data_IF_505462569575
#
_entry.id   IF_505462569575
#
_cell.length_a   1.000
_cell.length_b   1.000
_cell.length_c   1.000
_cell.angle_alpha   90.00
_cell.angle_beta   90.00
_cell.angle_gamma   90.00
#
_symmetry.space_group_name_H-M   'P 1'
#
loop_
_entity.id
_entity.type
_entity.pdbx_description
1 polymer ?
#
# COMPACT_ATOMS: atom_id res chain seq x y z
N UNK A 1 -16.03 33.03 -19.10
CA UNK A 1 -14.27 32.89 -18.82
C UNK A 1 -14.79 31.63 -17.84
N UNK A 2 -16.14 31.68 -16.59
CA UNK A 2 -15.75 30.91 -15.41
C UNK A 2 -16.36 29.55 -15.68
N UNK A 3 -17.31 29.40 -16.54
CA UNK A 3 -17.81 28.27 -17.29
C UNK A 3 -16.53 26.79 -17.25
N UNK A 4 -15.53 27.35 -18.58
CA UNK A 4 -14.68 26.76 -19.00
C UNK A 4 -13.76 26.26 -17.46
N UNK A 5 -13.27 26.78 -16.97
CA UNK A 5 -13.02 26.27 -15.30
C UNK A 5 -13.62 25.21 -14.52
N UNK A 6 -15.07 25.43 -14.57
CA UNK A 6 -15.76 24.28 -13.98
C UNK A 6 -16.22 23.16 -14.82
N UNK A 7 -15.71 23.00 -15.98
CA UNK A 7 -16.40 21.96 -16.71
C UNK A 7 -14.77 20.81 -16.68
N UNK A 8 -13.59 21.57 -17.01
CA UNK A 8 -12.14 21.47 -16.55
C UNK A 8 -12.25 20.44 -15.16
N UNK A 9 -12.57 21.11 -14.07
CA UNK A 9 -12.24 20.48 -12.87
C UNK A 9 -13.05 18.80 -12.89
N UNK A 10 -14.83 19.26 -13.47
CA UNK A 10 -15.16 18.00 -13.49
C UNK A 10 -14.70 16.65 -14.42
N UNK A 11 -14.13 17.11 -15.27
CA UNK A 11 -13.66 16.24 -16.25
C UNK A 11 -12.40 15.44 -15.47
N UNK A 12 -11.22 17.04 -15.52
CA UNK A 12 -9.92 16.00 -14.60
C UNK A 12 -10.62 15.18 -12.85
N UNK A 13 -12.07 15.10 -12.41
CA UNK A 13 -12.52 14.40 -11.27
C UNK A 13 -12.36 12.85 -11.83
N UNK A 14 -13.20 13.08 -12.63
CA UNK A 14 -13.39 11.66 -13.27
C UNK A 14 -12.59 10.49 -13.82
N UNK A 15 -11.32 11.17 -14.84
CA UNK A 15 -10.36 11.01 -15.07
C UNK A 15 -9.46 10.36 -14.08
N UNK A 16 -9.09 11.12 -12.81
CA UNK A 16 -8.47 11.04 -11.37
C UNK A 16 -8.77 9.70 -10.90
N UNK A 17 -10.13 9.38 -10.77
CA UNK A 17 -10.40 7.79 -9.98
C UNK A 17 -10.06 6.98 -11.01
N UNK A 18 -9.78 6.68 -11.89
CA UNK A 18 -9.07 5.61 -12.82
C UNK A 18 -7.46 5.55 -12.51
N UNK A 19 -7.30 6.98 -13.14
CA UNK A 19 -5.76 7.14 -13.06
C UNK A 19 -4.93 7.03 -11.52
N UNK A 20 -5.69 7.37 -10.54
CA UNK A 20 -4.89 7.02 -9.17
C UNK A 20 -4.75 5.53 -9.11
N UNK A 21 -6.28 4.64 -9.53
CA UNK A 21 -5.81 3.68 -9.03
C UNK A 21 -4.48 2.59 -10.34
N UNK A 22 -4.83 3.01 -11.40
CA UNK A 22 -3.21 2.86 -12.17
C UNK A 22 -1.82 3.21 -11.64
N UNK A 23 -2.08 4.86 -11.29
CA UNK A 23 -0.87 5.15 -10.70
C UNK A 23 -0.26 4.52 -9.50
N UNK A 24 -1.44 4.22 -8.54
CA UNK A 24 -0.88 2.95 -7.23
C UNK A 24 -0.12 2.06 -7.87
N UNK A 25 -0.92 1.47 -8.65
CA UNK A 25 -0.34 -0.07 -8.83
C UNK A 25 0.86 -0.13 -10.13
N UNK A 26 1.05 0.78 -11.14
CA UNK A 26 2.09 0.73 -11.43
C UNK A 26 3.72 1.36 -10.88
N UNK A 27 3.63 2.22 -9.76
CA UNK A 27 4.83 2.63 -9.08
C UNK A 27 5.10 4.20 -9.75
N UNK A 28 3.96 4.29 -10.74
CA UNK A 28 4.59 5.77 -11.14
C UNK A 28 3.81 7.05 -10.38
N UNK A 29 4.89 8.04 -10.16
CA UNK A 29 4.16 9.23 -9.09
C UNK A 29 3.03 9.89 -9.96
N UNK A 30 1.62 9.48 -9.14
CA UNK A 30 0.90 10.44 -9.59
C UNK A 30 1.34 11.50 -9.53
N UNK A 31 1.19 12.52 -10.66
CA UNK A 31 1.43 13.62 -11.11
C UNK A 31 0.56 14.53 -10.58
N UNK A 32 1.34 15.50 -9.58
CA UNK A 32 0.92 16.53 -8.98
C UNK A 32 1.18 16.05 -7.16
N UNK A 33 1.33 14.68 -6.99
CA UNK A 33 1.84 14.09 -5.57
C UNK A 33 2.94 14.18 -5.48
N UNK A 34 3.76 15.39 -5.79
CA UNK A 34 5.52 15.50 -5.49
C UNK A 34 5.16 15.95 -3.82
N UNK A 35 4.26 16.09 -2.92
CA UNK A 35 4.64 15.44 -1.81
C UNK A 35 5.58 14.50 -1.27
N UNK A 36 6.49 14.67 -0.84
CA UNK A 36 7.85 13.68 -0.20
C UNK A 36 7.00 12.94 1.06
N UNK A 37 6.51 11.64 0.51
CA UNK A 37 5.85 10.99 1.22
C UNK A 37 6.93 11.07 2.58
N UNK A 38 6.15 11.14 3.75
CA UNK A 38 7.01 10.70 5.03
C UNK A 38 7.57 9.65 5.02
N UNK A 39 8.83 9.51 5.80
CA UNK A 39 9.63 8.61 5.92
C UNK A 39 9.10 7.12 6.76
N UNK A 40 9.04 5.83 6.60
CA UNK A 40 8.29 5.07 7.26
C UNK A 40 8.54 5.31 8.90
N UNK A 41 8.06 5.61 9.41
CA UNK A 41 8.31 5.65 11.40
C UNK A 41 7.82 4.10 12.27
N UNK A 42 8.99 4.07 12.92
CA UNK A 42 8.65 2.81 13.83
C UNK A 42 8.58 3.38 15.19
N UNK A 43 8.51 2.08 15.90
CA UNK A 43 8.40 1.87 17.05
C UNK A 43 8.54 0.46 17.89
N UNK A 44 8.87 0.26 18.94
CA UNK A 44 9.25 -0.82 19.69
C UNK A 44 7.94 -0.93 20.38
N UNK A 45 7.83 -2.72 19.81
CA UNK A 45 6.92 -3.11 20.55
C UNK A 45 7.09 -3.59 22.06
N UNK A 46 6.47 -3.11 22.52
CA UNK A 46 6.55 -3.07 24.03
C UNK A 46 7.81 -3.58 25.03
N UNK A 47 8.01 -4.85 25.55
CA UNK A 47 9.43 -5.34 26.23
C UNK A 47 9.80 -6.13 24.79
N UNK A 48 9.84 -6.33 23.83
CA UNK A 48 10.47 -7.46 22.51
C UNK A 48 11.55 -7.09 21.74
N UNK A 49 12.09 -5.97 22.19
CA UNK A 49 13.38 -5.54 21.54
C UNK A 49 12.93 -4.88 19.93
N UNK A 50 11.79 -5.52 18.98
CA UNK A 50 11.48 -5.47 17.85
C UNK A 50 11.24 -3.92 17.36
N UNK A 51 11.43 -3.29 16.82
CA UNK A 51 11.60 -1.93 16.09
C UNK A 51 10.53 -2.01 15.25
N UNK A 52 8.79 -2.13 14.98
CA UNK A 52 8.33 -2.09 14.19
C UNK A 52 7.55 -1.16 13.47
N UNK A 53 7.34 -1.55 11.77
CA UNK A 53 7.03 -0.06 11.30
C UNK A 53 5.17 0.23 12.21
N UNK A 54 5.51 1.42 11.80
CA UNK A 54 3.85 1.84 12.66
C UNK A 54 2.98 1.41 11.60
N UNK A 55 3.33 1.26 10.11
CA UNK A 55 2.20 0.83 9.20
C UNK A 55 2.41 -0.92 9.00
N UNK A 56 1.82 -1.67 9.43
CA UNK A 56 1.31 -3.54 9.29
C UNK A 56 0.65 -3.50 7.92
N UNK A 57 1.57 -4.55 7.26
CA UNK A 57 1.10 -5.19 5.90
C UNK A 57 -0.02 -6.28 6.45
N UNK A 58 -1.40 -6.16 6.42
CA UNK A 58 -2.25 -7.20 6.59
C UNK A 58 -2.06 -8.13 5.65
N UNK A 59 -2.22 -9.39 5.46
CA UNK A 59 -1.69 -10.68 4.65
C UNK A 59 -3.03 -10.89 4.33
N UNK A 60 -4.29 -11.31 4.74
CA UNK A 60 -5.51 -11.70 4.88
C UNK A 60 -6.52 -11.75 3.81
N UNK A 61 -6.13 -10.77 2.73
CA UNK A 61 -6.69 -10.36 1.42
C UNK A 61 -6.56 -11.56 0.21
N UNK A 62 -5.10 -10.99 0.09
CA UNK A 62 -4.47 -11.30 -1.57
C UNK A 62 -3.98 -12.31 -0.72
N UNK A 63 -2.49 -12.37 -0.12
CA UNK A 63 -1.82 -13.34 0.00
C UNK A 63 -2.35 -14.45 0.63
N UNK A 64 -4.10 -14.57 0.89
CA UNK A 64 -4.71 -16.02 1.63
C UNK A 64 -4.83 -16.65 0.78
N UNK A 65 -4.47 -16.42 -0.97
CA UNK A 65 -5.06 -16.78 -1.91
C UNK A 65 -3.63 -17.15 -2.84
N UNK A 66 -2.90 -15.97 -2.98
CA UNK A 66 -2.08 -16.36 -4.25
C UNK A 66 -0.43 -15.71 -3.24
N UNK A 67 0.79 -15.95 -4.07
CA UNK A 67 2.07 -15.28 -3.64
C UNK A 67 1.71 -13.79 -4.72
N UNK A 68 2.17 -12.60 -4.46
CA UNK A 68 2.36 -11.70 -4.59
C UNK A 68 3.94 -10.45 -4.09
N UNK A 69 4.94 -11.49 -4.77
CA UNK A 69 6.25 -10.97 -4.72
C UNK A 69 6.56 -9.31 -5.00
N UNK A 70 6.00 -8.90 -6.20
CA UNK A 70 5.71 -7.51 -6.15
C UNK A 70 5.13 -6.74 -5.63
N UNK A 71 4.27 -6.99 -4.67
CA UNK A 71 3.45 -6.34 -4.14
C UNK A 71 4.23 -6.35 -2.77
N UNK A 72 4.79 -7.74 -1.86
CA UNK A 72 5.69 -7.67 -1.03
C UNK A 72 6.93 -6.82 -1.16
N UNK A 73 7.79 -6.68 -2.10
CA UNK A 73 9.02 -6.09 -3.04
C UNK A 73 8.62 -4.55 -2.19
N UNK A 74 7.70 -3.94 -2.97
CA UNK A 74 7.07 -2.62 -2.72
C UNK A 74 6.72 -2.09 -0.75
N UNK A 75 6.25 -3.13 -0.48
CA UNK A 75 6.02 -3.13 0.95
C UNK A 75 7.07 -2.87 1.88
N UNK A 76 8.13 -3.89 1.42
CA UNK A 76 9.20 -3.81 1.65
C UNK A 76 10.40 -2.36 1.95
N UNK A 77 10.47 -1.85 0.34
CA UNK A 77 11.09 -0.67 -0.08
C UNK A 77 9.88 0.37 0.44
N UNK A 78 9.05 0.36 1.12
CA UNK A 78 8.51 1.06 1.53
C UNK A 78 8.61 1.89 3.44
N UNK A 79 9.35 0.30 3.37
CA UNK A 79 10.27 0.12 4.73
C UNK A 79 8.88 -0.48 6.08
N UNK A 80 7.90 -1.16 5.42
CA UNK A 80 7.19 -2.10 5.84
C UNK A 80 8.08 -3.15 6.70
N UNK A 81 8.22 -3.76 8.10
CA UNK A 81 9.11 -4.44 8.31
C UNK A 81 7.97 -5.50 9.04
N UNK A 82 6.59 -5.20 9.41
CA UNK A 82 5.68 -6.24 10.15
C UNK A 82 4.75 -6.79 9.44
N UNK A 83 4.54 -8.01 9.53
CA UNK A 83 3.58 -8.50 8.70
C UNK A 83 2.37 -9.47 9.37
N UNK A 84 0.85 -9.05 9.15
CA UNK A 84 0.40 -9.79 10.06
C UNK A 84 -0.22 -10.93 9.20
N UNK A 85 -0.07 -12.10 9.27
CA UNK A 85 -0.38 -13.49 8.59
C UNK A 85 -1.49 -14.40 9.12
N UNK A 86 -2.36 -13.54 10.27
CA UNK A 86 -3.42 -14.10 11.41
C UNK A 86 -3.16 -15.43 11.41
N UNK A 87 -4.62 -15.81 11.43
CA UNK A 87 -4.43 -17.30 11.97
C UNK A 87 -5.01 -17.93 10.71
N UNK A 88 -4.49 -19.17 10.71
CA UNK A 88 -4.89 -20.31 9.45
C UNK A 88 -6.11 -20.34 9.06
N UNK A 89 -7.20 -20.23 10.30
CA UNK A 89 -8.89 -20.42 9.43
C UNK A 89 -8.67 -19.04 8.67
N UNK A 90 -8.65 -17.88 9.41
CA UNK A 90 -8.94 -16.65 8.63
C UNK A 90 -7.90 -16.53 6.95
N UNK A 91 -7.08 -16.63 7.58
CA UNK A 91 -5.92 -16.31 6.28
C UNK A 91 -5.42 -17.30 5.61
N UNK A 92 -6.02 -18.55 5.14
CA UNK A 92 -5.32 -19.37 4.81
C UNK A 92 -3.83 -19.98 4.54
N UNK A 93 -3.88 -19.61 3.41
CA UNK A 93 -2.24 -20.12 2.90
C UNK A 93 -1.29 -18.67 3.18
N UNK A 94 -1.89 -17.83 3.39
CA UNK A 94 -1.30 -16.35 3.88
C UNK A 94 0.27 -16.39 4.04
N UNK A 95 0.78 -17.12 5.14
CA UNK A 95 2.05 -17.13 5.87
C UNK A 95 2.76 -18.17 5.40
N UNK A 96 2.11 -19.27 4.29
CA UNK A 96 2.62 -19.89 3.40
C UNK A 96 3.35 -18.84 1.50
N UNK A 97 2.49 -18.32 1.30
CA UNK A 97 2.50 -16.83 0.59
C UNK A 97 3.54 -16.22 0.92
N UNK A 98 3.73 -15.72 1.70
CA UNK A 98 4.74 -14.48 2.37
C UNK A 98 6.64 -15.24 2.33
N UNK A 99 6.52 -16.49 2.17
CA UNK A 99 7.33 -17.20 2.75
C UNK A 99 8.31 -16.80 0.63
N UNK A 100 9.94 -17.03 0.68
CA UNK A 100 10.33 -16.77 -0.47
C UNK A 100 10.39 -18.32 -1.30
#
# INVERSE_FOLDING_TARGET
MQYATLAGVGATSLLQSRDLKAAIFDGKEAAGLNAEWPKMQYRTLGRTGHNSSRLIFGCGATLSRSRHDDLLERAFDAGVNTFDVGYKHYYNDAERNLAP
#
